data_IF_019732608333
#
_entry.id   IF_019732608333
#
_cell.length_a   1.000
_cell.length_b   1.000
_cell.length_c   1.000
_cell.angle_alpha   90.00
_cell.angle_beta   90.00
_cell.angle_gamma   90.00
#
_symmetry.space_group_name_H-M   'P 1'
#
loop_
_entity.id
_entity.type
_entity.pdbx_description
1 polymer ?
#
# COMPACT_ATOMS: atom_id res chain seq x y z
N UNK A 1 16.14 65.21 10.88
CA UNK A 1 15.69 64.47 12.01
C UNK A 1 14.01 64.20 12.27
N UNK A 2 13.42 63.62 11.09
CA UNK A 2 11.91 63.14 11.80
C UNK A 2 11.93 61.20 11.91
N UNK A 3 11.72 61.27 12.83
CA UNK A 3 11.89 59.62 13.34
C UNK A 3 10.13 59.15 13.15
N UNK A 4 10.29 57.98 12.11
CA UNK A 4 9.08 57.48 12.23
C UNK A 4 8.79 56.41 12.84
N UNK A 5 8.18 56.15 13.70
CA UNK A 5 8.02 55.02 14.67
C UNK A 5 6.01 54.91 14.79
N UNK A 6 5.78 54.26 13.44
CA UNK A 6 4.77 53.69 13.61
C UNK A 6 4.10 52.57 12.97
N UNK A 7 5.15 51.36 13.01
CA UNK A 7 4.06 50.25 12.52
C UNK A 7 4.50 48.80 13.37
N UNK A 8 4.43 48.55 14.44
CA UNK A 8 3.63 46.96 14.93
C UNK A 8 2.28 47.19 15.44
N UNK A 9 1.68 48.17 15.63
CA UNK A 9 0.07 47.68 15.76
C UNK A 9 -0.93 46.83 15.20
N UNK A 10 -0.79 47.61 13.82
CA UNK A 10 -1.21 46.52 12.58
C UNK A 10 -1.03 45.20 12.34
N UNK A 11 0.66 44.56 12.72
CA UNK A 11 0.63 43.35 12.48
C UNK A 11 0.08 42.50 13.63
N UNK A 12 -0.15 43.23 15.03
CA UNK A 12 -0.54 42.46 16.14
C UNK A 12 -2.36 41.95 16.02
N UNK A 13 -2.83 42.82 15.54
CA UNK A 13 -4.59 42.68 15.08
C UNK A 13 -4.50 42.09 14.29
N UNK A 14 -4.09 41.78 13.13
CA UNK A 14 -3.69 40.75 11.92
C UNK A 14 -3.45 39.24 12.26
N UNK A 15 -2.82 38.79 12.75
CA UNK A 15 -2.38 37.68 13.99
C UNK A 15 -3.66 37.27 15.48
N UNK A 16 -4.05 38.55 15.87
CA UNK A 16 -5.67 38.13 16.61
C UNK A 16 -6.63 37.76 15.75
N UNK A 17 -6.96 38.50 14.68
CA UNK A 17 -7.69 37.82 13.86
C UNK A 17 -7.78 36.59 12.96
N UNK A 18 -6.51 36.12 12.80
CA UNK A 18 -6.43 35.05 12.07
C UNK A 18 -6.49 33.81 13.25
N UNK A 19 -6.11 33.91 14.13
CA UNK A 19 -6.39 32.93 15.36
C UNK A 19 -8.11 33.02 15.57
N UNK A 20 -8.44 33.91 15.76
CA UNK A 20 -9.89 33.81 15.87
C UNK A 20 -10.62 33.03 14.92
N UNK A 21 -10.17 33.42 13.67
CA UNK A 21 -10.83 32.71 12.16
C UNK A 21 -10.62 31.22 12.64
N UNK A 22 -9.27 30.49 13.32
CA UNK A 22 -9.28 29.33 12.83
C UNK A 22 -9.81 28.57 14.62
N UNK A 23 -10.49 29.34 15.86
CA UNK A 23 -10.94 28.61 16.50
C UNK A 23 -12.65 28.74 16.16
N UNK A 24 -13.19 29.44 15.56
CA UNK A 24 -14.46 29.07 14.95
C UNK A 24 -14.95 28.00 13.27
N UNK A 25 -13.97 27.75 12.94
CA UNK A 25 -13.94 26.70 11.78
C UNK A 25 -13.85 25.32 11.72
N UNK A 26 -13.64 24.86 12.92
CA UNK A 26 -13.34 23.44 13.71
C UNK A 26 -14.91 22.99 14.35
N UNK A 27 -15.40 23.67 14.29
CA UNK A 27 -17.23 23.14 15.32
C UNK A 27 -18.02 22.74 14.43
N UNK A 28 -18.36 23.47 13.02
CA UNK A 28 -19.48 22.82 12.42
C UNK A 28 -19.53 21.76 11.07
N UNK A 29 -17.84 21.64 11.13
CA UNK A 29 -17.56 20.43 9.91
C UNK A 29 -17.86 18.83 11.34
N UNK A 30 -17.65 19.33 12.67
CA UNK A 30 -17.88 17.72 13.07
C UNK A 30 -19.51 17.47 13.75
N UNK A 31 -20.43 18.72 13.70
CA UNK A 31 -21.83 18.46 13.72
C UNK A 31 -22.45 18.12 12.44
N UNK A 32 -22.22 18.21 11.47
CA UNK A 32 -22.60 17.73 9.94
C UNK A 32 -22.02 16.88 9.70
N UNK A 33 -20.93 16.14 10.66
CA UNK A 33 -20.83 14.28 10.09
C UNK A 33 -21.85 13.80 11.04
N UNK A 34 -21.88 14.29 12.46
CA UNK A 34 -22.59 13.51 13.40
C UNK A 34 -24.30 13.43 12.70
N UNK A 35 -24.51 14.46 12.21
CA UNK A 35 -25.91 14.18 11.71
C UNK A 35 -26.56 13.33 10.34
N UNK A 36 -25.02 12.98 9.46
CA UNK A 36 -25.20 12.47 8.33
C UNK A 36 -24.98 10.78 9.02
N UNK A 37 -24.38 10.74 10.10
CA UNK A 37 -24.30 9.46 10.56
C UNK A 37 -25.58 8.55 11.25
N UNK A 38 -26.58 9.81 11.48
CA UNK A 38 -27.52 9.55 12.29
C UNK A 38 -28.64 9.44 11.33
N UNK A 39 -28.45 9.66 9.93
CA UNK A 39 -29.61 9.78 9.24
C UNK A 39 -29.72 8.19 8.47
N UNK A 40 -28.03 8.26 7.95
CA UNK A 40 -28.20 6.42 7.47
C UNK A 40 -28.36 5.54 8.68
N UNK A 41 -28.15 5.82 9.81
CA UNK A 41 -28.98 4.23 11.24
C UNK A 41 -30.39 4.59 10.74
N UNK A 42 -30.98 5.92 10.59
CA UNK A 42 -32.57 5.89 10.52
C UNK A 42 -33.42 4.86 9.18
N UNK A 43 -32.27 4.91 8.16
CA UNK A 43 -33.05 4.57 7.05
C UNK A 43 -32.72 2.51 6.90
N UNK A 44 -31.70 2.32 7.98
CA UNK A 44 -31.68 0.79 8.00
C UNK A 44 -32.62 -0.08 9.04
N UNK A 45 -33.39 1.13 9.67
CA UNK A 45 -33.97 0.52 10.62
C UNK A 45 -35.51 0.44 9.94
N UNK A 46 -35.90 0.96 9.15
CA UNK A 46 -37.37 0.68 8.94
C UNK A 46 -37.59 -0.60 7.23
N UNK A 47 -37.32 -1.22 7.45
CA UNK A 47 -37.37 -3.00 6.90
C UNK A 47 -38.67 -3.76 7.55
N UNK A 48 -39.50 -3.77 8.05
CA UNK A 48 -40.36 -4.91 8.61
C UNK A 48 -40.32 -6.31 8.04
N UNK A 49 -39.80 -7.05 8.55
CA UNK A 49 -39.78 -8.29 8.13
C UNK A 49 -41.91 -8.71 8.40
N UNK A 50 -42.56 -8.76 7.10
CA UNK A 50 -43.49 -9.37 7.34
C UNK A 50 -43.85 -10.16 5.90
N UNK A 51 -43.57 -11.07 5.32
CA UNK A 51 -44.69 -12.17 5.20
C UNK A 51 -44.17 -13.82 5.25
N UNK A 52 -44.39 -14.48 6.10
CA UNK A 52 -45.02 -15.86 6.31
C UNK A 52 -46.21 -15.89 5.68
N UNK A 53 -46.92 -16.94 4.54
CA UNK A 53 -48.06 -17.54 4.46
C UNK A 53 -47.38 -19.40 4.95
N UNK A 54 -48.46 -19.39 6.14
CA UNK A 54 -48.82 -20.69 6.18
C UNK A 54 -50.03 -21.55 5.11
N UNK A 55 -49.04 -22.11 4.49
CA UNK A 55 -50.46 -22.91 3.71
C UNK A 55 -49.77 -24.41 3.56
N UNK A 56 -50.04 -25.43 4.70
CA UNK A 56 -49.73 -26.83 4.18
C UNK A 56 -49.56 -27.43 3.39
N UNK A 57 -48.78 -28.13 2.55
CA UNK A 57 -48.93 -29.25 1.77
C UNK A 57 -48.33 -30.34 2.10
N UNK A 58 -48.58 -31.54 2.48
CA UNK A 58 -47.44 -32.65 2.15
C UNK A 58 -47.31 -32.96 1.11
N UNK A 59 -46.10 -33.02 1.33
CA UNK A 59 -45.41 -33.42 -0.14
C UNK A 59 -44.40 -35.15 0.26
N UNK A 60 -44.53 -36.09 -0.17
CA UNK A 60 -44.34 -37.31 0.41
C UNK A 60 -42.88 -37.35 -0.28
N UNK A 61 -42.03 -38.16 0.71
CA UNK A 61 -40.58 -38.10 1.21
C UNK A 61 -40.30 -39.36 -0.06
N UNK A 62 -39.98 -38.44 -1.23
CA UNK A 62 -38.89 -39.40 -2.02
C UNK A 62 -37.22 -38.58 -1.50
N UNK A 63 -36.72 -39.11 -0.60
CA UNK A 63 -35.59 -39.28 0.09
C UNK A 63 -34.84 -39.97 -1.25
N UNK A 64 -33.81 -39.39 -2.03
CA UNK A 64 -32.83 -40.50 -2.43
C UNK A 64 -31.90 -40.85 -1.64
N UNK A 65 -31.81 -42.42 -1.56
CA UNK A 65 -30.92 -43.02 -0.33
C UNK A 65 -29.60 -42.63 -0.76
N UNK A 66 -29.11 -41.59 -0.22
CA UNK A 66 -27.43 -41.32 0.30
C UNK A 66 -26.82 -42.35 0.37
N UNK A 67 -25.79 -43.01 -0.48
CA UNK A 67 -24.98 -43.88 -0.12
C UNK A 67 -24.16 -43.92 1.06
N UNK A 68 -24.21 -44.69 2.13
CA UNK A 68 -23.51 -44.89 2.92
C UNK A 68 -21.97 -44.96 2.61
N UNK A 69 -20.98 -43.90 3.51
CA UNK A 69 -19.44 -43.60 3.27
C UNK A 69 -18.93 -44.47 3.81
N UNK A 70 -19.53 -45.67 3.93
CA UNK A 70 -18.81 -47.01 4.07
C UNK A 70 -18.89 -47.73 2.97
N UNK A 71 -19.27 -47.61 1.56
CA UNK A 71 -19.08 -47.85 0.39
C UNK A 71 -18.14 -47.62 -0.52
N UNK A 72 -17.76 -46.24 -0.07
CA UNK A 72 -16.58 -45.80 -1.08
C UNK A 72 -15.34 -46.03 -0.49
N UNK A 73 -14.95 -47.73 -1.25
CA UNK A 73 -13.60 -48.45 -1.33
C UNK A 73 -12.56 -47.13 -2.32
N UNK A 74 -12.04 -46.16 -1.87
CA UNK A 74 -11.58 -45.41 -1.91
C UNK A 74 -9.75 -46.30 -2.58
N UNK A 75 -9.96 -46.95 -3.18
CA UNK A 75 -8.58 -47.23 -3.54
C UNK A 75 -7.41 -46.27 -4.00
N UNK A 76 -6.80 -45.61 -2.73
CA UNK A 76 -5.83 -44.71 -2.52
C UNK A 76 -4.68 -45.19 -3.75
N UNK A 77 -4.30 -45.65 -5.02
CA UNK A 77 -3.79 -45.49 -5.99
C UNK A 77 -2.95 -44.07 -5.54
N UNK A 78 -2.42 -43.97 -4.93
CA UNK A 78 -1.55 -42.66 -4.81
C UNK A 78 -0.41 -42.60 -5.55
N UNK A 79 -0.54 -42.48 -6.93
CA UNK A 79 0.43 -41.97 -7.84
C UNK A 79 0.91 -40.84 -7.22
N UNK A 80 2.31 -40.76 -7.05
CA UNK A 80 3.25 -39.43 -6.77
C UNK A 80 2.54 -38.69 -7.80
N UNK A 81 2.06 -37.63 -8.22
CA UNK A 81 1.58 -36.48 -8.78
C UNK A 81 3.41 -35.87 -9.34
N UNK A 82 4.13 -36.43 -9.96
CA UNK A 82 5.40 -35.65 -10.54
C UNK A 82 4.76 -34.60 -11.02
N UNK A 83 4.24 -33.39 -10.08
CA UNK A 83 4.65 -32.32 -10.63
C UNK A 83 5.70 -31.62 -11.06
N UNK A 84 6.09 -32.23 -12.79
CA UNK A 84 7.22 -31.84 -13.21
C UNK A 84 7.01 -29.97 -13.82
N UNK A 85 7.58 -29.61 -12.81
CA UNK A 85 7.17 -27.92 -13.07
C UNK A 85 8.06 -27.68 -13.86
N UNK A 86 7.07 -26.90 -14.93
CA UNK A 86 7.67 -26.46 -16.35
C UNK A 86 8.55 -25.17 -15.52
N UNK A 87 9.91 -25.55 -16.48
CA UNK A 87 11.20 -24.79 -16.06
C UNK A 87 10.61 -22.89 -15.30
N UNK A 88 10.90 -22.63 -14.42
CA UNK A 88 10.61 -21.73 -13.83
C UNK A 88 11.56 -20.57 -14.75
N UNK A 89 11.00 -19.52 -15.60
CA UNK A 89 12.34 -18.59 -15.79
C UNK A 89 12.15 -17.70 -14.78
N UNK A 90 13.64 -17.14 -15.10
CA UNK A 90 14.04 -16.48 -14.20
C UNK A 90 14.47 -14.92 -15.00
N UNK A 91 14.34 -14.07 -13.73
CA UNK A 91 15.01 -12.46 -15.19
C UNK A 91 15.92 -11.79 -14.05
N UNK A 92 16.75 -11.57 -14.35
CA UNK A 92 17.53 -10.43 -13.66
C UNK A 92 17.30 -9.28 -13.42
N UNK A 93 16.77 -8.78 -12.63
CA UNK A 93 16.43 -7.55 -11.68
C UNK A 93 17.83 -6.41 -11.00
N UNK A 94 18.14 -5.37 -11.50
CA UNK A 94 18.83 -4.45 -10.62
C UNK A 94 18.21 -3.88 -9.77
N UNK A 95 18.64 -4.12 -8.31
CA UNK A 95 18.02 -3.52 -7.09
C UNK A 95 19.19 -2.92 -6.76
N UNK A 96 18.89 -1.20 -5.82
CA UNK A 96 19.79 -0.30 -5.62
C UNK A 96 19.95 -0.45 -3.80
N UNK A 97 21.22 -0.96 -3.27
CA UNK A 97 21.57 -0.29 -1.77
C UNK A 97 21.99 0.54 -1.90
N UNK A 98 22.38 0.84 -0.14
CA UNK A 98 23.51 1.77 -0.25
C UNK A 98 25.12 0.86 -0.27
N UNK A 99 26.26 1.78 0.18
CA UNK A 99 27.52 1.11 -0.04
C UNK A 99 27.49 0.87 1.72
N UNK A 100 28.67 0.80 2.01
CA UNK A 100 29.09 0.58 3.69
C UNK A 100 28.83 1.35 4.45
N UNK A 101 28.90 3.02 3.81
CA UNK A 101 28.53 4.01 4.44
C UNK A 101 26.73 4.00 4.68
N UNK A 102 26.19 3.81 3.91
CA UNK A 102 24.91 4.17 3.38
C UNK A 102 24.79 5.26 2.87
N UNK A 103 25.99 5.94 2.36
CA UNK A 103 25.57 7.40 1.66
C UNK A 103 25.24 7.13 0.28
N UNK A 104 25.76 6.06 -0.54
CA UNK A 104 25.72 6.36 -1.79
C UNK A 104 25.03 4.77 -2.13
N UNK A 105 24.35 5.11 -3.56
CA UNK A 105 23.54 3.72 -3.71
C UNK A 105 24.20 3.05 -4.60
N UNK A 106 24.66 1.73 -4.41
CA UNK A 106 24.96 0.49 -5.51
C UNK A 106 24.23 -0.13 -5.71
N UNK A 107 24.48 -0.64 -7.18
CA UNK A 107 23.48 -1.46 -7.98
C UNK A 107 23.49 -2.90 -7.54
N UNK A 108 23.14 -3.85 -7.24
CA UNK A 108 23.13 -5.33 -6.60
C UNK A 108 22.20 -6.12 -7.83
N UNK A 109 22.73 -6.83 -9.00
CA UNK A 109 21.76 -7.82 -9.78
C UNK A 109 21.36 -8.66 -8.63
N UNK A 110 20.20 -9.34 -9.16
CA UNK A 110 19.30 -10.74 -8.57
C UNK A 110 18.46 -11.41 -9.82
N UNK A 111 18.40 -12.95 -9.75
CA UNK A 111 17.39 -13.29 -10.11
C UNK A 111 16.43 -13.90 -9.50
N UNK A 112 15.52 -13.54 -10.18
CA UNK A 112 13.83 -13.76 -9.70
C UNK A 112 13.08 -14.44 -10.95
N UNK A 113 12.06 -15.36 -10.58
CA UNK A 113 11.00 -15.72 -11.00
C UNK A 113 10.59 -14.70 -11.91
N UNK A 114 10.48 -15.06 -13.14
CA UNK A 114 9.18 -14.23 -14.46
C UNK A 114 7.55 -14.24 -13.99
N UNK A 115 7.37 -13.87 -13.36
CA UNK A 115 5.75 -13.74 -12.69
C UNK A 115 5.45 -12.29 -13.13
N UNK A 116 3.81 -12.92 -13.33
CA UNK A 116 3.32 -10.97 -12.92
C UNK A 116 3.24 -10.47 -12.66
N UNK A 117 3.56 -9.18 -12.61
CA UNK A 117 3.57 -7.99 -11.99
C UNK A 117 4.75 -8.26 -11.58
N UNK A 118 5.73 -7.66 -12.45
CA UNK A 118 7.52 -7.65 -12.21
C UNK A 118 7.60 -6.98 -11.02
N UNK A 119 7.02 -5.78 -11.28
CA UNK A 119 7.38 -4.78 -10.47
C UNK A 119 7.07 -4.25 -8.83
N UNK A 120 5.92 -5.49 -8.74
CA UNK A 120 5.73 -5.73 -7.03
C UNK A 120 6.79 -6.84 -6.68
N UNK A 121 7.27 -7.48 -7.53
CA UNK A 121 7.99 -9.10 -7.02
C UNK A 121 9.65 -8.62 -6.77
N UNK A 122 9.93 -7.37 -8.08
CA UNK A 122 11.13 -6.93 -7.76
C UNK A 122 11.00 -5.71 -6.23
N UNK A 123 10.36 -4.90 -6.15
CA UNK A 123 10.31 -3.79 -4.46
C UNK A 123 10.03 -5.23 -3.30
N UNK A 124 9.44 -6.30 -3.47
CA UNK A 124 9.44 -6.96 -2.34
C UNK A 124 10.95 -7.96 -2.08
N UNK A 125 11.55 -8.01 -3.28
CA UNK A 125 12.89 -8.60 -3.20
C UNK A 125 14.19 -7.20 -2.56
N UNK A 126 13.54 -5.97 -2.83
CA UNK A 126 14.33 -5.00 -3.03
C UNK A 126 14.49 -5.06 -0.80
N UNK A 127 13.16 -5.11 -0.36
CA UNK A 127 12.55 -5.41 0.73
C UNK A 127 13.17 -6.23 1.72
N UNK A 128 13.66 -7.55 1.33
CA UNK A 128 14.23 -9.19 1.85
C UNK A 128 15.67 -7.84 1.96
N UNK A 129 15.55 -7.13 1.37
CA UNK A 129 17.61 -6.19 1.49
C UNK A 129 18.66 -7.35 0.60
N UNK A 130 20.19 -6.49 1.29
CA UNK A 130 20.98 -7.39 0.34
C UNK A 130 21.63 -8.55 0.34
N UNK A 131 22.31 -8.89 -0.43
CA UNK A 131 22.73 -10.58 0.22
C UNK A 131 23.93 -10.19 0.69
N UNK A 132 23.90 -10.87 2.16
CA UNK A 132 24.53 -11.14 3.35
C UNK A 132 26.04 -11.45 3.46
N UNK A 133 26.68 -11.72 1.86
CA UNK A 133 27.79 -11.34 1.71
C UNK A 133 28.41 -10.26 0.46
N UNK A 134 27.33 -9.28 0.64
CA UNK A 134 27.64 -8.12 -0.68
C UNK A 134 28.40 -7.13 0.21
N UNK A 135 28.66 -7.14 1.00
CA UNK A 135 29.13 -5.69 1.66
C UNK A 135 28.36 -4.50 1.91
N UNK A 136 27.31 -4.49 0.89
CA UNK A 136 25.98 -3.45 0.90
C UNK A 136 25.05 -3.55 2.30
N UNK A 137 24.39 -2.30 2.25
CA UNK A 137 23.65 -1.94 3.59
C UNK A 137 22.26 -1.57 3.32
N UNK A 138 21.17 -2.40 3.97
CA UNK A 138 19.86 -1.98 3.24
C UNK A 138 19.49 -0.38 3.95
N UNK A 139 19.30 -0.02 2.99
CA UNK A 139 18.41 1.82 2.83
C UNK A 139 16.87 2.33 3.23
N UNK A 140 16.37 1.36 3.40
CA UNK A 140 14.79 1.00 3.29
C UNK A 140 14.94 0.73 4.59
N UNK A 141 14.23 1.42 5.83
CA UNK A 141 13.54 0.99 7.39
C UNK A 141 13.35 -0.60 7.46
N UNK A 142 14.27 -1.46 8.16
CA UNK A 142 13.78 -3.02 8.35
C UNK A 142 11.78 -2.69 8.96
N UNK A 143 11.17 -3.69 8.48
CA UNK A 143 10.17 -3.88 9.08
C UNK A 143 8.88 -3.34 7.88
N UNK A 144 9.56 -2.15 7.01
CA UNK A 144 8.65 -1.88 5.60
C UNK A 144 7.99 -2.62 4.80
N UNK A 145 6.79 -2.33 4.95
CA UNK A 145 5.96 -3.13 4.23
C UNK A 145 5.50 -2.69 2.45
N UNK A 146 5.15 -3.01 1.59
CA UNK A 146 4.46 -3.01 0.24
C UNK A 146 3.08 -3.38 0.46
N UNK A 147 2.29 -1.90 1.03
CA UNK A 147 0.31 -2.61 1.19
C UNK A 147 0.18 -2.68 -0.37
N UNK A 148 0.75 -1.56 -1.31
CA UNK A 148 -0.18 -1.50 -2.83
C UNK A 148 1.06 -1.20 -3.92
N UNK A 149 1.03 -1.62 -5.09
CA UNK A 149 1.34 -0.64 -6.23
C UNK A 149 0.53 -0.86 -7.33
N UNK A 150 0.60 0.05 -7.98
CA UNK A 150 -0.24 0.53 -9.41
C UNK A 150 0.85 1.00 -10.64
N UNK A 151 1.05 0.01 -11.77
CA UNK A 151 1.85 0.69 -12.78
C UNK A 151 0.71 1.32 -13.75
N UNK A 152 0.34 2.64 -13.93
CA UNK A 152 -0.40 2.69 -15.03
C UNK A 152 0.95 3.51 -16.33
N UNK A 153 0.45 2.27 -17.26
CA UNK A 153 1.73 2.40 -18.28
C UNK A 153 1.49 3.33 -19.64
N UNK A 154 0.44 3.75 -19.58
CA UNK A 154 -0.21 5.21 -20.78
C UNK A 154 0.96 6.28 -19.85
N UNK A 155 0.86 6.43 -18.77
CA UNK A 155 1.73 7.54 -18.29
C UNK A 155 3.05 7.34 -17.96
N UNK A 156 3.49 6.23 -17.60
CA UNK A 156 4.74 5.60 -17.34
C UNK A 156 5.05 6.03 -15.97
N UNK A 157 3.72 5.77 -15.01
CA UNK A 157 3.82 6.38 -13.77
C UNK A 157 3.76 4.78 -12.99
N UNK A 158 4.64 4.76 -11.92
CA UNK A 158 4.39 3.70 -10.63
C UNK A 158 3.47 4.52 -9.32
N UNK A 159 2.14 4.20 -8.89
CA UNK A 159 1.93 4.18 -7.44
C UNK A 159 2.59 3.18 -6.93
N UNK A 160 3.29 3.72 -5.49
CA UNK A 160 3.82 2.45 -4.57
C UNK A 160 3.24 3.19 -3.06
N UNK A 161 2.64 1.64 -2.43
CA UNK A 161 1.90 2.53 -1.02
C UNK A 161 2.79 1.90 -0.16
N UNK A 162 3.28 1.93 0.65
CA UNK A 162 4.08 1.85 1.94
C UNK A 162 3.38 1.95 3.41
N UNK A 163 4.08 0.65 4.21
CA UNK A 163 3.42 1.08 5.41
C UNK A 163 3.99 2.10 6.31
N UNK A 164 3.86 2.38 7.60
CA UNK A 164 4.01 3.73 7.99
C UNK A 164 5.66 3.23 8.52
N UNK A 165 6.18 2.12 8.71
CA UNK A 165 7.40 2.05 8.46
C UNK A 165 8.77 2.67 7.93
N UNK A 166 8.53 2.80 6.73
CA UNK A 166 9.16 3.58 5.72
C UNK A 166 9.01 5.34 6.66
N UNK A 167 8.22 6.04 7.14
CA UNK A 167 7.85 7.37 7.68
C UNK A 167 9.28 6.79 8.47
N UNK A 168 10.27 5.92 9.35
CA UNK A 168 11.14 6.12 9.99
C UNK A 168 12.36 6.89 9.37
N UNK A 169 12.77 6.66 8.14
CA UNK A 169 13.58 7.14 6.88
C UNK A 169 13.28 8.37 6.66
N UNK A 170 12.16 9.14 7.01
CA UNK A 170 11.90 10.38 6.61
C UNK A 170 11.49 11.54 7.52
N UNK A 171 12.98 11.07 8.34
CA UNK A 171 13.35 12.56 9.28
C UNK A 171 14.04 13.32 8.69
N UNK A 172 14.32 14.06 7.53
CA UNK A 172 14.60 14.93 6.57
C UNK A 172 16.12 14.66 6.54
N UNK A 173 16.73 13.43 7.21
CA UNK A 173 18.38 13.49 7.01
C UNK A 173 18.73 12.82 5.55
N UNK A 174 19.95 12.46 4.97
CA UNK A 174 20.08 12.09 3.88
C UNK A 174 20.27 10.33 3.27
N UNK A 175 19.83 10.07 4.47
CA UNK A 175 18.97 8.70 4.58
C UNK A 175 17.61 8.61 4.06
N UNK A 176 16.69 9.23 4.54
CA UNK A 176 15.31 9.66 3.38
C UNK A 176 15.49 9.57 2.19
N UNK A 177 16.24 10.51 1.61
CA UNK A 177 16.55 10.78 0.09
C UNK A 177 17.06 9.50 -0.57
N UNK A 178 17.82 8.54 0.31
CA UNK A 178 18.43 7.54 -0.24
C UNK A 178 17.32 6.01 -0.26
N UNK A 179 16.81 6.28 0.81
CA UNK A 179 15.64 5.00 0.72
C UNK A 179 14.12 5.46 -0.46
N UNK A 180 14.28 6.39 -0.40
CA UNK A 180 13.13 6.69 -1.86
C UNK A 180 14.44 6.55 -3.32
N UNK A 181 15.30 7.18 -3.36
CA UNK A 181 15.60 7.01 -4.79
C UNK A 181 16.07 5.73 -4.67
N UNK A 182 16.35 4.48 -4.03
CA UNK A 182 16.65 3.23 -3.69
C UNK A 182 15.41 2.71 -4.58
N UNK A 183 14.09 3.07 -4.17
CA UNK A 183 13.44 2.33 -4.70
C UNK A 183 12.81 2.41 -6.02
N UNK A 184 13.00 4.28 -6.20
CA UNK A 184 12.77 4.88 -7.66
C UNK A 184 13.56 4.12 -8.17
N UNK A 185 14.92 3.95 -8.64
CA UNK A 185 15.83 3.36 -9.12
C UNK A 185 15.74 1.86 -9.91
N UNK A 186 15.31 1.37 -8.55
CA UNK A 186 14.82 0.12 -8.53
C UNK A 186 13.77 -0.15 -9.46
N UNK A 187 12.29 0.42 -9.62
CA UNK A 187 11.58 0.56 -10.33
C UNK A 187 11.68 1.38 -11.93
N UNK A 188 12.41 1.77 -11.89
CA UNK A 188 12.90 3.00 -13.29
C UNK A 188 13.42 2.04 -14.13
N UNK A 189 14.14 0.96 -13.73
CA UNK A 189 14.65 -0.06 -14.73
C UNK A 189 13.45 -0.58 -16.14
N UNK A 190 12.32 -0.87 -15.31
CA UNK A 190 10.95 -1.11 -16.34
C UNK A 190 10.70 0.29 -17.55
N UNK A 191 10.87 -0.01 -18.49
CA UNK A 191 10.64 0.62 -19.35
C UNK A 191 9.37 1.36 -19.40
N UNK A 192 8.05 0.81 -18.50
CA UNK A 192 7.04 1.55 -18.69
C UNK A 192 6.32 2.57 -17.26
N UNK A 193 8.18 2.62 -16.55
CA UNK A 193 7.72 3.59 -14.93
C UNK A 193 9.10 4.36 -15.61
N UNK A 194 8.50 5.48 -15.65
CA UNK A 194 9.63 6.86 -15.97
C UNK A 194 9.07 8.04 -14.06
N UNK A 195 8.24 7.90 -13.54
CA UNK A 195 7.79 8.42 -12.36
C UNK A 195 7.23 7.37 -11.29
N UNK A 196 7.67 7.64 -10.31
CA UNK A 196 7.44 7.03 -9.10
C UNK A 196 6.42 7.81 -7.98
N UNK A 197 5.47 7.64 -8.22
CA UNK A 197 4.48 8.60 -6.52
C UNK A 197 4.58 7.49 -5.27
N UNK A 198 4.92 8.00 -4.26
CA UNK A 198 5.51 7.33 -3.22
C UNK A 198 3.87 7.53 -2.24
N UNK A 199 3.56 6.36 -1.75
CA UNK A 199 2.47 7.01 -0.49
C UNK A 199 2.91 6.10 0.50
N UNK A 200 2.33 6.65 1.75
CA UNK A 200 2.02 5.93 2.52
C UNK A 200 0.79 5.74 3.72
N UNK A 201 0.57 4.71 3.79
CA UNK A 201 -1.01 4.41 4.00
C UNK A 201 -2.13 5.25 3.18
N UNK A 202 -1.85 5.30 2.23
CA UNK A 202 -2.42 5.92 0.82
C UNK A 202 -2.30 7.33 0.87
N UNK A 203 -1.61 8.12 1.85
CA UNK A 203 -1.59 9.54 1.69
C UNK A 203 -0.13 9.49 1.14
N UNK A 204 0.17 10.63 -0.43
CA UNK A 204 1.06 10.50 -1.11
C UNK A 204 2.35 11.83 0.04
N UNK A 205 3.21 11.09 -0.31
CA UNK A 205 4.47 11.67 0.85
C UNK A 205 5.83 12.13 -0.31
N UNK A 206 5.85 11.48 -1.50
CA UNK A 206 6.91 12.30 -2.84
C UNK A 206 6.57 11.62 -4.13
N UNK A 207 7.17 12.31 -4.80
CA UNK A 207 6.99 11.88 -6.26
C UNK A 207 8.74 11.93 -6.99
N UNK A 208 8.94 11.09 -7.21
CA UNK A 208 10.75 10.67 -8.24
C UNK A 208 10.21 10.50 -9.73
N UNK A 209 11.18 10.99 -10.21
CA UNK A 209 11.32 11.12 -11.95
C UNK A 209 12.83 9.95 -12.14
N UNK A 210 12.81 9.29 -13.37
CA UNK A 210 13.68 8.96 -13.57
C UNK A 210 14.67 9.85 -14.30
N UNK A 211 15.86 9.68 -13.60
CA UNK A 211 17.05 10.30 -14.22
C UNK A 211 18.15 10.19 -15.18
#
# INVERSE_FOLDING_TARGET
>A
MKNNTKKPFHRLAFVLILAVLWLTGCTEARETMMQMRQELRQEVALEPAENSPESGEEIQQNQPEIPSIEDIRIEETYEPVQTMGAPVQEITVALYFGDSSGENLVKQEKSIPKVEGMARATIETLLEGPDSNSGLTAVIPQGTQLLDINVKQEQKKCIVDFSHELGQALDGTADTANALESIARTLCQFDSIEEVEFRMEGQTIATLKKK
#
